data_IF_366081047730
#
_entry.id   IF_366081047730
#
_cell.length_a   1.000
_cell.length_b   1.000
_cell.length_c   1.000
_cell.angle_alpha   90.00
_cell.angle_beta   90.00
_cell.angle_gamma   90.00
#
_symmetry.space_group_name_H-M   'P 1'
#
loop_
_entity.id
_entity.type
_entity.pdbx_description
1 polymer ?
#
# COMPACT_ATOMS: atom_id res chain seq x y z
N UNK A 1 30.80 30.36 30.34
CA UNK A 1 30.67 29.31 29.50
C UNK A 1 30.37 28.09 29.92
N UNK A 2 28.84 28.05 29.48
CA UNK A 2 27.97 27.16 29.79
C UNK A 2 27.88 25.53 29.07
N UNK A 3 28.38 24.70 29.19
CA UNK A 3 28.39 23.44 27.78
C UNK A 3 26.99 23.25 27.93
N UNK A 4 26.11 23.47 26.77
CA UNK A 4 24.90 22.77 26.75
C UNK A 4 25.42 21.35 26.30
N UNK A 5 25.21 20.29 27.08
CA UNK A 5 25.18 18.70 27.01
C UNK A 5 24.13 18.85 26.12
N UNK A 6 23.98 18.60 24.51
CA UNK A 6 22.82 17.73 24.45
C UNK A 6 22.62 16.16 24.10
N UNK A 7 21.66 15.79 25.20
CA UNK A 7 21.66 14.47 24.99
C UNK A 7 20.47 13.73 23.89
N UNK A 8 21.31 13.27 22.95
CA UNK A 8 20.44 12.39 22.06
C UNK A 8 20.56 11.74 22.75
N UNK A 9 19.44 10.79 23.23
CA UNK A 9 19.13 9.57 23.59
C UNK A 9 18.06 8.90 22.16
N UNK A 10 19.02 8.09 21.27
CA UNK A 10 18.78 7.25 20.28
C UNK A 10 17.85 6.00 20.59
N UNK A 11 16.79 5.82 20.75
CA UNK A 11 15.82 4.65 21.24
C UNK A 11 15.36 4.01 19.91
N UNK A 12 16.45 3.52 19.34
CA UNK A 12 15.83 2.45 18.06
C UNK A 12 15.77 1.26 18.56
N UNK A 13 14.41 0.85 18.68
CA UNK A 13 14.05 -0.26 18.77
C UNK A 13 12.92 -0.43 19.16
N UNK A 14 11.81 -0.82 18.97
CA UNK A 14 10.42 -0.97 19.08
C UNK A 14 9.51 0.15 19.26
N UNK A 15 8.55 0.17 18.13
CA UNK A 15 7.81 1.43 18.06
C UNK A 15 7.20 2.38 19.03
N UNK A 16 8.25 2.67 19.55
CA UNK A 16 7.69 3.95 20.39
C UNK A 16 8.36 5.06 20.22
N UNK A 17 7.20 5.93 20.28
CA UNK A 17 6.97 7.50 20.31
C UNK A 17 7.04 7.88 21.19
N UNK A 18 8.40 9.04 21.67
CA UNK A 18 8.22 9.48 22.79
C UNK A 18 7.48 10.86 22.64
N UNK A 19 6.55 11.53 22.85
CA UNK A 19 6.13 12.74 23.24
C UNK A 19 6.73 13.74 24.02
N UNK A 20 7.44 14.45 23.98
CA UNK A 20 7.61 15.71 25.16
C UNK A 20 7.35 16.88 25.02
N UNK A 21 6.35 17.40 25.40
CA UNK A 21 6.16 18.79 25.60
C UNK A 21 6.39 19.47 26.92
N UNK A 22 7.32 19.84 26.71
CA UNK A 22 7.59 21.07 27.87
C UNK A 22 8.74 22.15 27.56
N UNK A 23 8.57 23.44 28.01
CA UNK A 23 9.51 24.56 28.13
C UNK A 23 10.77 23.59 28.91
N UNK A 24 11.97 24.30 28.74
CA UNK A 24 13.16 23.74 29.56
C UNK A 24 13.53 24.64 30.49
N UNK A 25 12.58 24.41 31.71
CA UNK A 25 13.19 24.94 33.04
C UNK A 25 12.53 24.10 34.35
N UNK A 26 13.11 23.14 35.19
CA UNK A 26 13.32 22.38 35.66
C UNK A 26 13.05 21.21 35.57
N UNK A 27 13.80 20.51 37.10
CA UNK A 27 14.18 19.26 37.33
C UNK A 27 13.17 18.06 36.48
N UNK A 28 13.37 17.77 35.83
CA UNK A 28 12.54 16.48 34.79
C UNK A 28 11.86 15.69 35.70
N UNK A 29 10.64 15.51 35.80
CA UNK A 29 9.81 14.62 36.53
C UNK A 29 9.56 13.35 35.42
N UNK A 30 10.32 12.50 35.22
CA UNK A 30 10.47 11.35 33.63
C UNK A 30 8.99 10.44 34.21
N UNK A 31 8.35 10.84 35.73
CA UNK A 31 7.46 9.79 36.10
C UNK A 31 5.80 10.07 35.23
N UNK A 32 6.08 11.42 34.52
CA UNK A 32 4.71 12.05 33.46
C UNK A 32 4.81 11.11 32.05
N UNK A 33 6.00 10.54 31.54
CA UNK A 33 6.38 9.90 30.48
C UNK A 33 5.52 8.99 30.15
N UNK A 34 4.14 9.39 29.64
CA UNK A 34 3.58 7.83 29.02
C UNK A 34 4.23 7.77 27.92
N UNK A 35 4.52 5.90 27.91
CA UNK A 35 5.04 5.51 26.76
C UNK A 35 3.54 4.97 26.12
N UNK A 36 2.82 5.54 24.79
CA UNK A 36 2.44 4.69 24.48
C UNK A 36 2.40 3.71 23.29
N UNK A 37 2.46 2.28 24.31
CA UNK A 37 2.92 1.11 22.96
C UNK A 37 1.76 1.36 21.99
N UNK A 38 2.29 1.34 20.62
CA UNK A 38 1.48 1.40 19.44
C UNK A 38 1.89 -0.24 18.90
N UNK A 39 0.57 -0.27 19.32
CA UNK A 39 0.21 -2.31 18.98
C UNK A 39 0.50 -2.21 17.33
N UNK A 40 1.32 -3.32 16.69
CA UNK A 40 2.12 -3.32 15.60
C UNK A 40 0.02 -4.14 15.30
N UNK A 41 -0.24 -3.55 13.40
CA UNK A 41 -0.81 -4.61 13.03
C UNK A 41 -0.83 -6.10 12.72
N UNK A 42 -1.68 -6.51 12.20
CA UNK A 42 -0.66 -8.00 12.25
C UNK A 42 -2.08 -8.72 11.22
N UNK A 43 -1.27 -10.07 10.45
CA UNK A 43 -2.25 -10.46 9.55
C UNK A 43 -4.10 -10.35 9.59
N UNK A 44 -4.44 -10.85 10.47
CA UNK A 44 -5.85 -11.17 11.07
C UNK A 44 -6.88 -9.42 10.95
N UNK A 45 -5.92 -8.66 11.30
CA UNK A 45 -6.54 -6.86 10.33
C UNK A 45 -6.86 -6.87 9.04
N UNK A 46 -5.81 -7.50 8.09
CA UNK A 46 -6.06 -7.89 6.74
C UNK A 46 -6.79 -9.19 6.45
N UNK A 47 -7.49 -9.63 6.93
CA UNK A 47 -8.28 -10.87 6.71
C UNK A 47 -8.66 -10.66 5.37
N UNK A 48 -10.17 -9.95 5.25
CA UNK A 48 -10.81 -9.90 4.20
C UNK A 48 -11.09 -8.30 3.81
N UNK A 49 -9.70 -7.66 3.09
CA UNK A 49 -10.14 -6.56 2.78
C UNK A 49 -10.68 -6.21 1.27
N UNK A 50 -11.44 -5.39 2.00
CA UNK A 50 -12.10 -4.34 -0.21
C UNK A 50 -12.45 -3.49 -0.21
N UNK A 51 -12.17 -2.80 -1.16
CA UNK A 51 -12.68 -1.38 -1.57
C UNK A 51 -12.59 -1.13 -2.78
N UNK A 52 -12.96 -0.04 -3.62
CA UNK A 52 -12.85 0.58 -4.23
C UNK A 52 -11.55 1.56 -4.84
N UNK A 53 -11.04 2.23 -6.16
CA UNK A 53 -10.19 3.13 -6.50
C UNK A 53 -10.82 3.82 -7.69
N UNK A 54 -9.96 4.77 -7.42
CA UNK A 54 -10.40 6.07 -8.20
C UNK A 54 -8.39 6.30 -8.32
N UNK A 55 -8.32 7.17 -9.37
CA UNK A 55 -7.16 8.02 -9.50
C UNK A 55 -7.55 8.53 -11.28
N UNK A 56 -6.71 9.40 -11.39
CA UNK A 56 -6.66 9.86 -12.82
C UNK A 56 -5.17 9.65 -12.93
N UNK A 57 -4.89 9.13 -14.25
CA UNK A 57 -4.02 9.01 -15.29
C UNK A 57 -3.84 10.50 -15.82
N UNK A 58 -2.41 11.31 -16.16
CA UNK A 58 -1.99 12.27 -16.41
C UNK A 58 -1.54 11.82 -17.74
N UNK A 59 -1.35 12.66 -19.30
CA UNK A 59 -0.87 12.67 -20.39
C UNK A 59 0.07 13.42 -20.00
N UNK A 60 1.73 13.20 -21.03
CA UNK A 60 2.54 13.89 -20.90
C UNK A 60 3.09 15.24 -20.71
N UNK A 61 1.61 16.06 -20.82
CA UNK A 61 1.11 16.96 -20.74
C UNK A 61 1.01 17.92 -19.36
N UNK A 62 1.24 16.78 -18.02
CA UNK A 62 0.00 16.86 -17.22
C UNK A 62 -1.10 17.12 -17.25
N UNK A 63 -1.72 17.10 -18.50
CA UNK A 63 -3.51 17.10 -18.31
C UNK A 63 -3.78 15.65 -17.73
N UNK A 64 -4.87 15.82 -17.22
CA UNK A 64 -6.01 14.60 -17.18
C UNK A 64 -6.31 13.73 -18.36
N UNK A 65 -5.80 12.69 -18.90
CA UNK A 65 -5.95 12.27 -19.94
C UNK A 65 -6.95 11.17 -19.79
N UNK A 66 -7.25 10.10 -18.46
CA UNK A 66 -8.20 9.07 -18.08
C UNK A 66 -8.16 8.76 -16.58
N UNK A 67 -9.24 8.51 -16.35
CA UNK A 67 -10.22 8.49 -15.04
C UNK A 67 -9.70 7.04 -15.09
N UNK A 68 -9.42 6.19 -14.13
CA UNK A 68 -9.28 4.92 -13.35
C UNK A 68 -9.87 4.39 -12.22
N UNK A 69 -10.71 3.83 -12.20
CA UNK A 69 -12.01 3.40 -11.37
C UNK A 69 -11.85 2.01 -11.49
N UNK A 70 -12.34 1.36 -10.27
CA UNK A 70 -12.55 -0.09 -10.02
C UNK A 70 -12.39 -0.43 -8.80
N UNK A 71 -12.64 -2.02 -8.34
CA UNK A 71 -12.62 -2.81 -7.52
C UNK A 71 -11.58 -3.23 -7.02
N UNK A 72 -11.12 -3.90 -5.77
CA UNK A 72 -10.00 -4.62 -5.07
C UNK A 72 -10.53 -5.40 -4.10
N UNK A 73 -9.78 -6.02 -3.83
CA UNK A 73 -9.82 -7.04 -2.79
C UNK A 73 -8.72 -8.00 -2.07
N UNK A 74 -8.87 -7.90 -1.01
CA UNK A 74 -7.44 -8.60 -0.37
C UNK A 74 -8.20 -9.74 0.69
N UNK A 75 -7.92 -11.18 0.56
CA UNK A 75 -7.82 -11.80 1.04
C UNK A 75 -6.90 -13.40 1.82
N UNK A 76 -6.46 -13.01 3.49
CA UNK A 76 -5.97 -14.01 4.01
C UNK A 76 -6.45 -15.36 3.76
N UNK A 77 -6.06 -16.61 3.47
CA UNK A 77 -6.00 -17.39 3.50
C UNK A 77 -5.47 -18.22 5.17
N UNK A 78 -5.94 -18.85 5.66
CA UNK A 78 -5.37 -19.39 6.71
C UNK A 78 -4.58 -20.62 6.77
N UNK A 79 -3.38 -21.01 6.43
CA UNK A 79 -2.50 -22.66 6.53
C UNK A 79 -3.31 -23.20 7.38
N UNK A 80 -4.03 -24.28 6.97
CA UNK A 80 -4.22 -25.07 7.67
C UNK A 80 -3.07 -26.25 8.20
N UNK A 81 -1.74 -26.60 7.53
CA UNK A 81 -1.00 -27.31 7.67
C UNK A 81 -0.36 -27.09 8.82
N UNK A 82 -0.54 -27.68 10.15
CA UNK A 82 0.05 -27.74 11.09
C UNK A 82 2.03 -27.58 11.03
N UNK A 83 2.55 -28.43 10.09
CA UNK A 83 3.75 -28.66 9.83
C UNK A 83 4.48 -28.06 8.72
N UNK A 84 4.41 -26.55 8.12
CA UNK A 84 4.99 -25.30 7.27
C UNK A 84 5.79 -24.23 8.27
N UNK A 85 6.57 -24.25 8.74
CA UNK A 85 7.23 -22.88 9.18
C UNK A 85 7.58 -22.18 8.40
N UNK A 86 6.13 -21.54 7.50
CA UNK A 86 6.22 -20.50 6.71
C UNK A 86 5.64 -19.47 7.27
N UNK A 87 6.65 -18.58 7.65
CA UNK A 87 6.55 -17.11 8.22
C UNK A 87 5.69 -16.46 7.67
N UNK A 88 5.97 -16.51 6.03
CA UNK A 88 4.71 -15.43 5.38
C UNK A 88 3.63 -15.72 5.16
N UNK A 89 2.75 -15.32 5.28
CA UNK A 89 1.06 -15.75 5.25
C UNK A 89 0.94 -15.36 4.14
N UNK A 90 -0.36 -16.26 3.77
CA UNK A 90 -1.07 -16.69 2.47
C UNK A 90 -2.09 -15.78 2.29
N UNK A 91 -1.73 -14.36 1.56
CA UNK A 91 -2.60 -13.71 1.09
C UNK A 91 -2.77 -13.43 -0.60
N UNK A 92 -3.78 -13.64 -0.98
CA UNK A 92 -4.43 -13.44 -2.31
C UNK A 92 -4.56 -11.66 -2.67
N UNK A 93 -4.19 -11.14 -3.68
CA UNK A 93 -5.00 -9.77 -4.14
C UNK A 93 -5.42 -9.95 -5.75
N UNK A 94 -6.31 -9.23 -5.74
CA UNK A 94 -6.67 -9.04 -7.15
C UNK A 94 -8.00 -7.56 -7.44
N UNK A 95 -7.52 -7.16 -8.27
CA UNK A 95 -8.70 -5.82 -8.66
C UNK A 95 -8.81 -5.71 -10.33
N UNK A 96 -10.07 -5.03 -10.30
CA UNK A 96 -10.65 -4.70 -11.40
C UNK A 96 -10.49 -3.33 -12.02
N UNK A 97 -9.52 -2.77 -12.43
CA UNK A 97 -9.95 -1.31 -12.81
C UNK A 97 -10.52 -0.97 -14.48
N UNK A 98 -11.27 0.04 -14.42
CA UNK A 98 -11.45 0.47 -15.62
C UNK A 98 -10.95 1.98 -16.20
N UNK A 99 -10.69 2.19 -17.26
CA UNK A 99 -10.07 3.00 -17.66
C UNK A 99 -10.66 3.96 -18.46
N UNK A 100 -11.90 5.16 -18.36
CA UNK A 100 -12.42 6.09 -19.48
C UNK A 100 -11.31 7.26 -19.46
N UNK A 101 -11.37 7.26 -20.56
CA UNK A 101 -10.76 8.66 -21.25
C UNK A 101 -11.90 10.00 -20.62
N UNK A 102 -11.08 11.19 -20.63
CA UNK A 102 -11.79 12.11 -20.00
C UNK A 102 -13.01 12.42 -21.00
N UNK A 103 -12.40 12.66 -22.54
CA UNK A 103 -13.75 13.06 -23.21
C UNK A 103 -15.20 11.57 -22.93
N UNK A 104 -15.17 10.60 -22.75
CA UNK A 104 -15.90 9.35 -22.40
C UNK A 104 -15.96 8.53 -23.74
N UNK A 105 -15.10 9.09 -24.72
CA UNK A 105 -14.97 8.37 -25.63
C UNK A 105 -14.70 6.54 -25.88
N UNK A 106 -13.69 6.92 -25.29
CA UNK A 106 -12.68 5.38 -25.08
C UNK A 106 -12.95 4.91 -23.90
N UNK A 107 -12.81 3.49 -23.62
CA UNK A 107 -12.51 3.03 -22.59
C UNK A 107 -11.96 1.50 -22.76
N UNK A 108 -11.36 1.00 -21.66
CA UNK A 108 -11.07 -0.85 -21.38
C UNK A 108 -10.79 -0.60 -20.03
N UNK A 109 -10.86 -2.29 -19.82
CA UNK A 109 -10.90 -2.71 -18.64
C UNK A 109 -9.41 -3.60 -18.35
N UNK A 110 -8.62 -3.36 -17.30
CA UNK A 110 -7.73 -4.40 -16.78
C UNK A 110 -8.24 -5.23 -15.58
N UNK A 111 -7.70 -6.05 -15.71
CA UNK A 111 -7.16 -7.23 -14.05
C UNK A 111 -5.75 -7.15 -13.78
N UNK A 112 -5.97 -7.12 -12.30
CA UNK A 112 -4.59 -7.53 -11.66
C UNK A 112 -5.34 -8.83 -11.15
N UNK A 113 -4.32 -10.10 -11.14
CA UNK A 113 -4.62 -11.52 -11.16
C UNK A 113 -2.87 -12.17 -10.89
N UNK A 114 -3.14 -13.35 -10.30
CA UNK A 114 -2.08 -13.88 -10.15
C UNK A 114 -1.48 -13.59 -8.98
N UNK A 115 -1.40 -12.99 -7.95
CA UNK A 115 -0.57 -12.24 -6.92
C UNK A 115 0.05 -13.69 -6.07
N UNK A 116 1.50 -13.49 -6.24
CA UNK A 116 2.40 -13.78 -5.75
C UNK A 116 3.26 -12.84 -4.46
N UNK A 117 3.14 -13.39 -3.53
CA UNK A 117 3.64 -12.65 -2.18
C UNK A 117 4.89 -13.04 -2.21
N UNK A 118 6.01 -11.68 -1.75
CA UNK A 118 7.12 -11.93 -1.80
C UNK A 118 7.67 -11.33 -0.26
N UNK A 119 6.95 -10.14 0.24
CA UNK A 119 6.87 -9.89 1.70
C UNK A 119 5.85 -9.22 2.21
N UNK A 120 5.76 -9.17 3.61
CA UNK A 120 4.40 -8.44 3.95
C UNK A 120 5.29 -7.51 5.20
N UNK A 121 5.09 -6.80 6.02
CA UNK A 121 5.38 -5.64 6.77
C UNK A 121 4.34 -5.05 7.15
N UNK A 122 4.01 -5.15 8.84
CA UNK A 122 3.14 -4.99 9.76
C UNK A 122 3.98 -3.83 10.67
N UNK A 123 3.52 -2.45 10.29
CA UNK A 123 3.35 -1.48 11.28
C UNK A 123 2.53 -0.68 11.70
N UNK A 124 2.76 -0.14 13.25
CA UNK A 124 1.07 0.49 13.71
C UNK A 124 0.41 0.69 12.79
N UNK A 125 0.35 1.28 12.09
CA UNK A 125 -0.75 2.44 11.49
C UNK A 125 -0.55 1.60 9.80
N UNK A 126 0.25 1.05 9.41
CA UNK A 126 0.05 0.84 8.21
C UNK A 126 0.64 -1.01 7.72
N UNK A 127 0.14 -1.33 6.48
CA UNK A 127 0.73 -3.03 6.05
C UNK A 127 1.10 -2.50 4.68
N UNK A 128 2.31 -3.26 4.87
CA UNK A 128 3.27 -3.02 3.45
C UNK A 128 2.90 -4.34 3.01
N UNK A 129 2.92 -4.84 1.53
CA UNK A 129 3.03 -6.14 1.12
C UNK A 129 3.58 -5.78 -0.35
N UNK A 130 4.76 -6.22 -0.53
CA UNK A 130 5.25 -6.93 -1.70
C UNK A 130 5.02 -8.34 -2.43
N UNK A 131 4.74 -7.99 -3.64
CA UNK A 131 5.04 -9.26 -4.63
C UNK A 131 5.38 -9.15 -6.09
N UNK A 132 4.82 -10.20 -7.12
CA UNK A 132 3.95 -9.91 -8.49
C UNK A 132 2.47 -10.42 -8.51
N UNK A 133 2.31 -9.85 -9.72
CA UNK A 133 1.46 -9.87 -10.12
C UNK A 133 1.50 -9.98 -12.21
N UNK A 134 0.00 -10.63 -12.53
CA UNK A 134 -0.38 -10.73 -13.74
C UNK A 134 -1.32 -9.22 -14.37
N UNK A 135 -1.09 -8.51 -15.11
CA UNK A 135 -1.73 -7.46 -15.77
C UNK A 135 -2.43 -8.04 -17.28
N UNK A 136 -3.85 -8.23 -16.97
CA UNK A 136 -4.54 -8.07 -18.96
C UNK A 136 -5.45 -7.12 -18.77
N UNK A 137 -5.50 -7.11 -20.02
CA UNK A 137 -6.18 -6.14 -20.76
C UNK A 137 -7.07 -6.24 -21.49
N UNK A 138 -8.37 -5.91 -21.77
CA UNK A 138 -9.28 -6.10 -22.28
C UNK A 138 -10.23 -5.09 -22.90
N UNK A 139 -10.48 -4.72 -24.03
CA UNK A 139 -11.10 -3.68 -24.36
C UNK A 139 -10.56 -3.46 -26.38
N UNK A 140 -11.87 -2.76 -26.90
CA UNK A 140 -11.39 -2.62 -28.53
C UNK A 140 -10.85 -1.58 -28.79
N UNK A 141 -9.81 -0.63 -27.91
CA UNK A 141 -9.04 0.19 -27.77
C UNK A 141 -8.16 0.31 -26.82
N UNK A 142 -6.61 0.73 -27.07
CA UNK A 142 -5.55 0.66 -25.81
C UNK A 142 -5.50 -0.30 -25.20
N UNK A 143 -5.90 -1.79 -25.27
CA UNK A 143 -5.84 -3.08 -24.95
C UNK A 143 -3.78 -3.09 -25.12
N UNK A 144 -3.34 -3.32 -23.81
CA UNK A 144 -1.97 -4.40 -24.02
C UNK A 144 -2.52 -5.68 -24.97
N UNK A 145 -1.17 -5.21 -26.15
CA UNK A 145 -1.13 -6.18 -26.99
C UNK A 145 -0.79 -7.99 -26.55
N UNK A 146 -0.31 -8.21 -25.34
CA UNK A 146 0.15 -9.28 -24.31
C UNK A 146 -0.24 -8.68 -23.06
N UNK A 147 -0.87 -10.23 -22.11
CA UNK A 147 -0.74 -9.99 -20.93
C UNK A 147 0.59 -9.95 -20.45
N UNK A 148 0.80 -8.89 -19.40
CA UNK A 148 2.06 -8.85 -18.69
C UNK A 148 2.08 -9.83 -17.13
N UNK A 149 3.64 -10.49 -16.97
CA UNK A 149 3.11 -11.61 -16.15
C UNK A 149 4.35 -10.73 -15.36
N UNK A 150 4.37 -11.44 -14.05
CA UNK A 150 5.06 -11.34 -12.69
C UNK A 150 5.88 -9.83 -12.88
N UNK A 151 4.67 -9.06 -12.72
CA UNK A 151 5.10 -7.44 -12.42
C UNK A 151 5.07 -7.45 -11.14
N UNK A 152 6.18 -6.73 -11.15
CA UNK A 152 6.48 -5.96 -9.05
C UNK A 152 5.58 -5.02 -8.84
N UNK A 153 4.73 -5.63 -7.84
CA UNK A 153 3.61 -4.64 -7.39
C UNK A 153 4.33 -4.54 -5.62
N UNK A 154 3.64 -3.15 -5.13
CA UNK A 154 4.07 -2.67 -3.85
C UNK A 154 2.18 -2.46 -3.43
N UNK A 155 1.76 -2.90 -2.43
CA UNK A 155 0.46 -2.40 -1.76
C UNK A 155 0.84 -1.85 -0.44
N UNK A 156 -0.05 -0.72 -0.21
CA UNK A 156 0.23 -0.06 1.24
C UNK A 156 -1.44 0.13 1.67
N UNK A 157 -1.58 -0.03 2.97
CA UNK A 157 -2.88 0.05 3.04
C UNK A 157 -2.90 0.85 5.02
N UNK A 158 -2.95 2.31 5.03
CA UNK A 158 -2.29 3.11 5.83
C UNK A 158 -3.94 3.47 6.51
N UNK A 159 -3.41 2.86 7.70
CA UNK A 159 -4.48 2.93 8.82
C UNK A 159 -5.88 2.18 8.72
N UNK A 160 -6.04 1.04 7.92
CA UNK A 160 -6.78 0.41 7.23
C UNK A 160 -8.29 0.49 7.07
N UNK A 161 -7.87 1.85 6.15
CA UNK A 161 -9.04 3.16 5.47
C UNK A 161 -8.44 3.28 4.33
N UNK A 162 -7.54 3.11 3.71
CA UNK A 162 -7.24 3.60 2.10
C UNK A 162 -6.03 2.39 1.42
N UNK A 163 -6.31 2.25 0.91
CA UNK A 163 -5.02 1.66 -0.34
C UNK A 163 -4.18 2.42 -1.31
N UNK A 164 -2.61 1.62 -1.62
CA UNK A 164 -2.58 2.80 -1.95
C UNK A 164 -1.37 1.58 -3.00
N UNK A 165 -1.75 1.29 -4.40
CA UNK A 165 -0.95 0.58 -5.23
C UNK A 165 -0.04 1.00 -6.13
N UNK A 166 1.26 0.42 -6.36
CA UNK A 166 2.26 0.97 -6.83
C UNK A 166 2.82 -0.01 -7.82
N UNK A 167 3.33 -0.07 -9.11
CA UNK A 167 3.07 -1.04 -9.97
C UNK A 167 4.73 -1.02 -10.46
N UNK A 168 5.39 -1.45 -10.61
CA UNK A 168 6.92 -0.96 -11.12
C UNK A 168 7.09 -2.35 -12.47
N UNK A 169 6.38 -1.57 -12.78
CA UNK A 169 6.46 -2.13 -14.66
C UNK A 169 6.22 -0.99 -15.96
N UNK A 170 7.65 -0.86 -16.57
CA UNK A 170 7.45 0.39 -17.79
C UNK A 170 6.71 0.32 -18.53
N UNK A 171 5.94 -1.03 -18.93
CA UNK A 171 5.17 -1.22 -19.73
C UNK A 171 3.56 -0.63 -19.19
N UNK A 172 3.51 -1.34 -18.35
CA UNK A 172 2.43 -1.01 -16.94
C UNK A 172 2.11 0.57 -17.09
N UNK A 173 2.98 1.05 -16.31
CA UNK A 173 3.36 2.76 -15.87
C UNK A 173 2.86 3.34 -17.16
N UNK A 174 3.29 3.33 -18.43
CA UNK A 174 3.14 3.98 -20.15
C UNK A 174 1.89 3.29 -20.02
N UNK A 175 1.09 2.53 -19.83
CA UNK A 175 -0.75 2.34 -19.76
C UNK A 175 -1.56 2.60 -18.79
N UNK A 176 -1.27 2.27 -17.79
CA UNK A 176 -1.95 2.81 -16.77
C UNK A 176 -1.52 4.17 -15.81
N UNK A 177 -0.47 4.39 -16.44
CA UNK A 177 -0.19 5.60 -15.51
C UNK A 177 1.13 5.64 -14.62
N UNK A 178 2.10 6.17 -14.52
CA UNK A 178 3.17 6.13 -13.67
C UNK A 178 2.59 6.51 -11.92
N UNK A 179 2.09 7.16 -11.69
CA UNK A 179 1.28 7.67 -10.31
C UNK A 179 0.39 6.46 -9.70
N UNK A 180 0.92 6.00 -8.37
CA UNK A 180 -0.14 5.13 -7.81
C UNK A 180 -1.67 4.92 -7.50
N UNK A 181 -1.62 4.32 -7.58
CA UNK A 181 -3.49 4.13 -7.51
C UNK A 181 -4.16 3.88 -6.15
N UNK A 182 -4.86 5.07 -5.91
CA UNK A 182 -5.48 5.21 -4.77
C UNK A 182 -6.96 4.90 -4.19
N UNK A 183 -7.08 4.13 -3.29
CA UNK A 183 -8.44 3.94 -3.32
C UNK A 183 -9.00 4.11 -1.65
N UNK A 184 -10.40 3.31 -1.66
CA UNK A 184 -10.94 3.31 0.01
C UNK A 184 -10.98 1.71 0.30
N UNK A 185 -10.99 1.68 1.80
CA UNK A 185 -11.35 0.29 2.54
C UNK A 185 -12.61 0.34 2.96
N UNK A 186 -13.46 -0.50 2.35
CA UNK A 186 -14.99 -0.35 2.53
C UNK A 186 -15.50 -0.84 4.19
#
# INVERSE_FOLDING_TARGET
MDLVSSIFIAVALMGVSLVVNGTFNHEYDLSQVSIQEQQLLNVTDIENLNGNIISLHKNDSANPAWIVSGKWKIVHIPNNDTNMNTTTPNIKFNASLVMSSINGIDSHRHRITDFKISNVTFLPKNVIINGTISLTTTGDKGALDNNLLDIPIRIQIPNLKTIIIEIDNKMAKEHIGDTPKYGKVD
#
